data_IF_131533814983
#
_entry.id   IF_131533814983
#
_cell.length_a   1.000
_cell.length_b   1.000
_cell.length_c   1.000
_cell.angle_alpha   90.00
_cell.angle_beta   90.00
_cell.angle_gamma   90.00
#
_symmetry.space_group_name_H-M   'P 1'
#
loop_
_entity.id
_entity.type
_entity.pdbx_description
1 polymer ?
#
# COMPACT_ATOMS: atom_id res chain seq x y z
N UNK A 1 -13.55 41.09 -22.20
CA UNK A 1 -14.19 40.13 -22.27
C UNK A 1 -14.82 39.14 -21.00
N UNK A 2 -15.98 39.20 -20.76
CA UNK A 2 -16.12 38.37 -19.55
C UNK A 2 -16.35 36.58 -20.06
N UNK A 3 -15.37 36.07 -19.66
CA UNK A 3 -15.74 34.44 -19.58
C UNK A 3 -16.65 33.50 -18.96
N UNK A 4 -17.68 32.74 -18.93
CA UNK A 4 -18.90 32.48 -18.45
C UNK A 4 -18.99 30.95 -18.84
N UNK A 5 -19.42 29.90 -18.21
CA UNK A 5 -19.23 28.35 -18.40
C UNK A 5 -20.09 28.26 -20.13
N UNK A 6 -21.43 28.84 -20.04
CA UNK A 6 -22.01 28.46 -21.60
C UNK A 6 -20.83 28.85 -22.65
N UNK A 7 -20.13 29.86 -22.49
CA UNK A 7 -19.36 30.32 -23.73
C UNK A 7 -18.35 29.03 -24.40
N UNK A 8 -17.83 28.69 -23.15
CA UNK A 8 -16.96 27.22 -23.05
C UNK A 8 -17.11 26.36 -24.08
N UNK A 9 -18.70 26.07 -23.40
CA UNK A 9 -19.10 24.55 -23.38
C UNK A 9 -20.12 24.99 -25.06
N UNK A 10 -20.27 26.35 -25.30
CA UNK A 10 -20.67 26.35 -26.76
C UNK A 10 -19.22 26.27 -27.79
N UNK A 11 -18.37 26.36 -27.48
CA UNK A 11 -17.36 26.40 -28.58
C UNK A 11 -16.56 24.70 -28.38
N UNK A 12 -16.59 23.69 -26.97
CA UNK A 12 -16.38 22.49 -27.04
C UNK A 12 -17.66 21.61 -27.52
N UNK A 13 -18.97 22.49 -27.93
CA UNK A 13 -19.95 22.12 -29.08
C UNK A 13 -19.44 21.35 -29.87
N UNK A 14 -18.26 22.94 -31.04
CA UNK A 14 -17.52 22.23 -32.29
C UNK A 14 -16.74 21.35 -32.67
N UNK A 15 -16.19 20.48 -31.32
CA UNK A 15 -15.62 19.69 -31.38
C UNK A 15 -16.05 18.27 -31.04
N UNK A 16 -15.97 17.33 -32.51
CA UNK A 16 -16.41 15.75 -32.52
C UNK A 16 -15.54 14.87 -32.13
N UNK A 17 -16.22 13.60 -31.31
CA UNK A 17 -15.17 12.47 -30.94
C UNK A 17 -15.27 12.11 -31.94
N UNK A 18 -14.50 11.31 -33.00
CA UNK A 18 -14.35 10.46 -33.75
C UNK A 18 -14.76 9.06 -33.40
N UNK A 19 -14.73 8.90 -32.08
CA UNK A 19 -15.32 7.00 -31.36
C UNK A 19 -16.87 6.86 -31.71
N UNK A 20 -17.88 8.39 -31.45
CA UNK A 20 -18.85 8.01 -31.87
C UNK A 20 -19.58 8.89 -32.72
N UNK A 21 -19.07 10.01 -33.25
CA UNK A 21 -19.64 11.15 -34.22
C UNK A 21 -20.45 12.78 -33.97
N UNK A 22 -20.37 12.00 -32.01
CA UNK A 22 -21.08 13.28 -31.59
C UNK A 22 -20.20 14.37 -30.78
N UNK A 23 -20.45 15.64 -30.79
CA UNK A 23 -19.99 16.62 -30.11
C UNK A 23 -19.25 16.29 -28.80
N UNK A 24 -18.42 16.85 -28.40
CA UNK A 24 -17.69 16.45 -27.10
C UNK A 24 -19.10 17.05 -25.55
N UNK A 25 -19.61 17.85 -25.85
CA UNK A 25 -20.87 18.22 -24.91
C UNK A 25 -21.78 17.11 -25.13
N UNK A 26 -22.73 17.00 -26.26
CA UNK A 26 -23.43 15.98 -26.77
C UNK A 26 -22.88 13.93 -26.26
N UNK A 27 -21.49 14.09 -25.85
CA UNK A 27 -20.73 12.75 -25.76
C UNK A 27 -20.80 12.49 -23.70
N UNK A 28 -21.10 13.98 -23.48
CA UNK A 28 -21.02 14.19 -22.02
C UNK A 28 -19.28 13.82 -21.50
N UNK A 29 -18.32 14.24 -22.36
CA UNK A 29 -17.39 13.73 -22.32
C UNK A 29 -16.43 15.32 -21.48
N UNK A 30 -17.11 16.31 -21.27
CA UNK A 30 -16.88 17.57 -20.40
C UNK A 30 -17.50 17.31 -18.77
N UNK A 31 -16.50 17.29 -18.06
CA UNK A 31 -16.26 16.73 -16.29
C UNK A 31 -17.53 18.06 -16.06
N UNK A 32 -18.24 18.05 -14.66
CA UNK A 32 -18.96 19.27 -14.01
C UNK A 32 -17.78 19.88 -13.30
N UNK A 33 -16.18 20.18 -13.64
CA UNK A 33 -15.26 20.51 -12.60
C UNK A 33 -14.75 21.72 -13.34
N UNK A 34 -15.85 22.01 -14.28
CA UNK A 34 -15.32 23.75 -15.76
C UNK A 34 -14.73 24.52 -14.32
N UNK A 35 -13.83 25.17 -14.05
CA UNK A 35 -13.30 26.63 -13.48
C UNK A 35 -13.07 27.53 -14.50
N UNK A 36 -13.65 29.16 -14.02
CA UNK A 36 -13.25 30.11 -15.12
C UNK A 36 -12.47 31.09 -13.72
N UNK A 37 -11.09 31.62 -14.05
CA UNK A 37 -10.72 32.53 -12.88
C UNK A 37 -10.12 33.54 -14.14
N UNK A 38 -10.39 34.43 -13.93
CA UNK A 38 -10.11 35.58 -15.06
C UNK A 38 -10.10 35.01 -16.76
N UNK A 39 -8.95 35.23 -17.14
CA UNK A 39 -8.84 34.70 -18.27
C UNK A 39 -8.36 32.92 -18.63
N UNK A 40 -8.12 32.50 -17.36
CA UNK A 40 -7.83 31.16 -17.16
C UNK A 40 -9.04 30.09 -17.04
N UNK A 41 -8.81 29.20 -17.85
CA UNK A 41 -10.38 27.93 -17.54
C UNK A 41 -9.37 26.68 -17.52
N UNK A 42 -10.30 26.11 -16.80
CA UNK A 42 -9.98 24.83 -16.19
C UNK A 42 -10.52 23.62 -15.82
N UNK A 43 -10.35 22.74 -16.88
CA UNK A 43 -11.79 21.56 -16.95
C UNK A 43 -11.02 19.88 -17.28
N UNK A 44 -12.12 18.81 -17.08
CA UNK A 44 -11.56 17.89 -17.19
C UNK A 44 -12.36 17.72 -18.63
N UNK A 45 -11.55 16.30 -19.53
CA UNK A 45 -12.21 15.54 -20.50
C UNK A 45 -12.24 14.32 -20.06
N UNK A 46 -13.46 13.45 -19.56
CA UNK A 46 -14.15 12.45 -19.28
C UNK A 46 -13.98 11.10 -20.78
N UNK A 47 -13.01 10.45 -20.53
CA UNK A 47 -13.22 9.01 -21.95
C UNK A 47 -13.81 7.89 -21.42
N UNK A 48 -14.11 7.03 -22.26
CA UNK A 48 -14.17 6.04 -22.02
C UNK A 48 -13.02 5.10 -21.76
N UNK A 49 -12.03 4.94 -21.77
CA UNK A 49 -10.77 4.08 -21.54
C UNK A 49 -9.66 5.43 -21.65
N UNK A 50 -8.51 4.83 -19.99
CA UNK A 50 -7.48 5.19 -19.60
C UNK A 50 -6.45 5.41 -21.31
N UNK A 51 -6.67 4.30 -22.47
CA UNK A 51 -6.07 4.61 -23.27
C UNK A 51 -6.16 4.28 -24.79
N UNK A 52 -7.29 5.65 -24.44
CA UNK A 52 -8.00 6.48 -25.86
C UNK A 52 -7.08 7.04 -26.97
N UNK A 53 -7.35 6.12 -28.03
CA UNK A 53 -6.12 6.79 -29.27
C UNK A 53 -6.37 8.23 -29.54
N UNK A 54 -7.60 8.52 -29.34
CA UNK A 54 -8.05 10.16 -29.67
C UNK A 54 -7.53 10.88 -28.64
N UNK A 55 -7.53 10.75 -27.10
CA UNK A 55 -7.55 11.58 -25.93
C UNK A 55 -6.17 12.94 -26.18
N UNK A 56 -5.58 12.23 -26.81
CA UNK A 56 -4.36 13.90 -27.42
C UNK A 56 -4.85 14.28 -28.42
N UNK A 57 -5.81 13.89 -29.20
CA UNK A 57 -6.24 14.68 -30.46
C UNK A 57 -6.90 15.72 -30.38
N UNK A 58 -8.20 15.05 -29.21
CA UNK A 58 -9.24 15.95 -28.47
C UNK A 58 -8.73 16.77 -27.45
N UNK A 59 -7.64 16.85 -26.98
CA UNK A 59 -7.07 17.85 -25.62
C UNK A 59 -7.02 19.06 -26.52
N UNK A 60 -6.27 18.62 -28.08
CA UNK A 60 -5.59 19.78 -28.81
C UNK A 60 -7.03 20.29 -29.66
N UNK A 61 -7.94 19.49 -30.02
CA UNK A 61 -9.09 20.17 -30.34
C UNK A 61 -9.99 20.55 -29.56
N UNK A 62 -9.93 20.51 -28.67
CA UNK A 62 -10.91 21.21 -27.34
C UNK A 62 -9.95 22.57 -27.23
N UNK A 63 -8.39 22.48 -26.79
CA UNK A 63 -7.88 23.90 -26.67
C UNK A 63 -7.51 24.95 -27.88
N UNK A 64 -7.94 24.33 -29.15
CA UNK A 64 -7.60 24.74 -30.70
C UNK A 64 -9.11 25.16 -30.27
N UNK A 65 -10.23 25.07 -30.12
CA UNK A 65 -11.89 25.43 -30.38
C UNK A 65 -11.94 27.01 -29.43
N UNK A 66 -11.28 26.36 -27.80
CA UNK A 66 -11.62 27.62 -27.31
C UNK A 66 -11.32 28.52 -27.95
N UNK A 67 -9.60 28.44 -28.06
CA UNK A 67 -8.77 29.41 -28.94
C UNK A 67 -9.70 30.36 -30.20
N UNK A 68 -10.38 29.61 -30.95
CA UNK A 68 -10.82 29.74 -31.88
C UNK A 68 -12.00 30.70 -31.88
N UNK A 69 -12.77 30.14 -31.15
CA UNK A 69 -14.24 30.61 -30.84
C UNK A 69 -14.69 31.50 -29.44
N UNK A 70 -13.80 31.01 -28.64
CA UNK A 70 -13.90 32.26 -27.42
C UNK A 70 -12.46 33.71 -27.28
N UNK A 71 -11.42 33.16 -27.28
CA UNK A 71 -10.08 34.00 -27.79
C UNK A 71 -8.80 33.10 -27.19
N UNK A 72 -8.32 33.81 -28.21
CA UNK A 72 -6.85 33.34 -28.20
C UNK A 72 -6.01 33.58 -27.10
N UNK A 73 -6.06 34.59 -26.09
CA UNK A 73 -5.42 34.89 -24.94
C UNK A 73 -6.39 34.18 -23.69
N UNK A 74 -7.38 32.90 -24.12
CA UNK A 74 -7.59 32.31 -22.62
C UNK A 74 -6.78 31.16 -22.53
N UNK A 75 -6.36 31.55 -20.91
CA UNK A 75 -5.29 30.02 -20.63
C UNK A 75 -5.90 28.89 -20.87
N UNK A 76 -5.82 27.52 -20.95
CA UNK A 76 -6.57 26.54 -21.16
C UNK A 76 -5.74 25.28 -20.52
N UNK A 77 -6.50 25.07 -19.21
CA UNK A 77 -5.66 23.45 -18.55
C UNK A 77 -6.43 22.63 -18.72
N UNK A 78 -6.55 21.57 -19.63
CA UNK A 78 -7.11 20.19 -19.76
C UNK A 78 -6.94 19.51 -19.17
N UNK A 79 -7.59 18.49 -17.95
CA UNK A 79 -6.95 17.49 -17.44
C UNK A 79 -7.79 16.02 -17.91
N UNK A 80 -7.72 14.55 -17.68
CA UNK A 80 -8.25 13.32 -18.21
C UNK A 80 -9.00 12.58 -17.92
N UNK A 81 -10.06 12.55 -17.50
CA UNK A 81 -10.25 11.63 -16.41
C UNK A 81 -10.96 10.22 -17.22
N UNK A 82 -11.27 9.13 -16.77
CA UNK A 82 -11.60 7.87 -17.68
C UNK A 82 -12.87 7.18 -16.54
N UNK A 83 -14.43 6.85 -17.54
CA UNK A 83 -15.03 6.12 -16.95
C UNK A 83 -14.38 4.91 -16.31
N UNK A 84 -13.94 4.09 -17.64
CA UNK A 84 -13.41 2.62 -16.69
C UNK A 84 -12.73 2.95 -15.96
N UNK A 85 -12.17 2.38 -14.86
CA UNK A 85 -10.75 2.25 -14.07
C UNK A 85 -10.13 1.69 -15.06
N UNK A 86 -8.78 2.33 -15.33
CA UNK A 86 -7.68 1.81 -15.64
C UNK A 86 -7.41 0.21 -15.77
N UNK A 87 -7.73 -0.41 -17.11
CA UNK A 87 -7.57 -2.07 -17.39
C UNK A 87 -5.60 -2.48 -16.83
N UNK A 88 -5.74 -2.67 -15.68
CA UNK A 88 -4.40 -3.22 -15.51
C UNK A 88 -3.66 -3.72 -16.40
N UNK A 89 -2.52 -2.91 -16.39
CA UNK A 89 -0.74 -3.27 -17.40
C UNK A 89 -0.90 -4.49 -17.79
N UNK A 90 -1.29 -4.91 -18.70
CA UNK A 90 -0.83 -6.69 -18.69
C UNK A 90 1.23 -7.01 -18.42
N UNK A 91 0.80 -8.13 -17.03
CA UNK A 91 1.91 -8.56 -16.53
C UNK A 91 2.53 -7.95 -15.29
N UNK A 92 1.41 -6.43 -14.82
CA UNK A 92 1.17 -6.11 -13.35
C UNK A 92 0.68 -6.96 -11.72
N UNK A 93 0.80 -7.35 -11.09
CA UNK A 93 0.29 -8.91 -10.07
C UNK A 93 -1.17 -7.77 -9.60
N UNK A 94 -0.75 -6.69 -9.17
CA UNK A 94 -1.51 -5.82 -8.12
C UNK A 94 -1.91 -4.22 -8.91
N UNK A 95 -2.47 -4.73 -10.17
CA UNK A 95 -2.69 -3.43 -10.77
C UNK A 95 -3.55 -2.45 -10.19
N UNK A 96 -4.33 -2.56 -9.32
CA UNK A 96 -5.06 -1.28 -8.34
C UNK A 96 -5.03 -0.95 -6.99
N UNK A 97 -3.86 -1.32 -6.69
CA UNK A 97 -2.91 -1.52 -5.31
C UNK A 97 -2.09 -0.05 -5.61
N UNK A 98 -2.71 1.12 -4.74
CA UNK A 98 -1.70 2.24 -5.20
C UNK A 98 -0.43 2.08 -4.26
N UNK A 99 -0.04 1.69 -2.98
CA UNK A 99 1.00 1.52 -2.53
C UNK A 99 1.11 0.04 -2.01
N UNK A 100 2.55 -0.61 -1.61
CA UNK A 100 2.80 -2.10 -1.73
C UNK A 100 3.95 -1.95 -0.68
N UNK A 101 3.38 -2.18 0.58
CA UNK A 101 4.53 -1.91 1.96
C UNK A 101 4.87 -3.49 2.71
N UNK A 102 6.74 -3.18 2.31
CA UNK A 102 6.72 -4.29 3.15
C UNK A 102 7.22 -4.39 4.67
N UNK A 103 6.93 -5.30 5.21
CA UNK A 103 7.05 -5.44 7.05
C UNK A 103 7.83 -6.51 7.28
N UNK A 104 9.53 -5.77 7.26
CA UNK A 104 10.49 -6.78 7.63
C UNK A 104 11.21 -7.04 8.76
N UNK A 105 11.60 -7.92 9.18
CA UNK A 105 12.79 -7.80 10.01
C UNK A 105 14.41 -8.55 10.04
N UNK A 106 15.11 -8.24 10.39
CA UNK A 106 17.05 -8.94 10.49
C UNK A 106 16.45 -10.11 10.93
N UNK A 107 15.92 -10.21 12.38
CA UNK A 107 15.62 -11.48 12.82
C UNK A 107 13.92 -11.92 13.42
N UNK A 108 13.85 -12.93 13.76
CA UNK A 108 12.57 -13.57 14.20
C UNK A 108 12.13 -12.96 15.88
N UNK A 109 11.13 -13.44 16.50
CA UNK A 109 11.15 -12.67 17.90
C UNK A 109 10.84 -10.96 17.67
N UNK A 110 11.33 -10.25 16.86
CA UNK A 110 10.93 -8.96 17.25
C UNK A 110 9.80 -8.18 17.10
N UNK A 111 8.87 -9.32 16.88
CA UNK A 111 7.11 -8.89 16.94
C UNK A 111 6.89 -7.99 15.57
N UNK A 112 7.25 -8.52 14.44
CA UNK A 112 7.17 -8.04 12.98
C UNK A 112 5.63 -8.32 12.58
N UNK A 113 5.26 -9.43 12.88
CA UNK A 113 3.56 -9.89 12.66
C UNK A 113 2.65 -9.03 13.19
N UNK A 114 2.75 -8.84 14.28
CA UNK A 114 2.16 -8.13 15.35
C UNK A 114 2.40 -6.33 14.80
N UNK A 115 3.23 -6.21 14.68
CA UNK A 115 3.00 -4.65 13.62
C UNK A 115 2.73 -4.61 12.66
N UNK A 116 2.83 -5.66 11.77
CA UNK A 116 1.96 -5.93 10.23
C UNK A 116 0.67 -6.11 11.17
N UNK A 117 0.24 -6.74 11.45
CA UNK A 117 -1.42 -6.70 12.01
C UNK A 117 -1.92 -5.42 12.51
N UNK A 118 -0.73 -4.87 13.60
CA UNK A 118 -1.80 -4.03 14.10
C UNK A 118 -1.30 -1.90 12.87
N UNK A 119 -0.66 -2.18 12.22
CA UNK A 119 -0.58 -1.02 11.29
C UNK A 119 -1.44 -1.04 9.95
N UNK A 120 -1.49 -2.06 9.45
CA UNK A 120 -3.02 -2.69 9.01
C UNK A 120 -4.20 -2.34 8.97
N UNK A 121 -4.71 -2.52 10.72
CA UNK A 121 -5.80 -2.23 11.01
C UNK A 121 -5.71 -0.93 11.00
N UNK A 122 -4.85 -0.04 11.44
CA UNK A 122 -4.54 1.30 12.04
C UNK A 122 -4.81 2.00 11.04
N UNK A 123 -4.31 1.41 9.63
CA UNK A 123 -4.34 2.58 8.60
C UNK A 123 -5.84 2.35 8.21
N UNK A 124 -6.26 1.02 8.69
CA UNK A 124 -8.33 0.59 7.85
C UNK A 124 -8.77 2.03 8.63
N UNK A 125 -8.54 2.06 9.98
CA UNK A 125 -8.80 2.83 10.89
C UNK A 125 -9.00 4.63 10.46
N UNK A 126 -7.74 4.91 9.79
CA UNK A 126 -7.50 6.25 9.67
C UNK A 126 -8.54 5.99 7.57
N UNK A 127 -9.55 5.06 7.35
CA UNK A 127 -9.88 5.32 6.44
C UNK A 127 -9.58 5.12 4.92
N UNK A 128 -8.16 3.82 4.89
CA UNK A 128 -7.41 3.49 4.26
C UNK A 128 -8.11 2.30 3.87
N UNK A 129 -8.23 1.69 2.39
CA UNK A 129 -8.57 0.81 2.09
C UNK A 129 -7.35 -0.33 2.12
N UNK A 130 -7.43 -1.48 2.70
CA UNK A 130 -6.03 -1.72 3.30
C UNK A 130 -6.32 -3.22 2.76
N UNK A 131 -5.23 -3.89 2.06
CA UNK A 131 -4.97 -5.48 1.76
C UNK A 131 -3.77 -6.11 3.04
N UNK A 132 -3.96 -7.14 3.87
CA UNK A 132 -2.73 -7.70 4.25
C UNK A 132 -2.83 -9.05 4.09
N UNK A 133 -1.29 -9.30 3.71
CA UNK A 133 -0.75 -10.56 3.13
C UNK A 133 0.43 -10.83 3.96
N UNK A 134 0.09 -12.16 4.56
CA UNK A 134 1.04 -13.17 5.89
C UNK A 134 1.56 -13.96 4.19
N UNK A 135 3.00 -13.23 4.08
CA UNK A 135 4.07 -14.01 3.29
C UNK A 135 4.85 -14.74 4.10
N UNK A 136 4.71 -14.84 5.62
CA UNK A 136 5.69 -15.68 6.56
C UNK A 136 4.99 -17.03 6.34
N UNK A 137 5.04 -18.00 4.85
CA UNK A 137 4.70 -19.41 4.83
C UNK A 137 5.19 -20.62 5.45
N UNK A 138 6.46 -19.88 6.63
CA UNK A 138 6.94 -21.14 7.36
C UNK A 138 6.38 -20.85 8.73
N UNK A 139 5.52 -19.48 9.18
CA UNK A 139 5.14 -19.46 10.76
C UNK A 139 4.15 -18.84 10.01
N UNK A 140 3.13 -19.32 9.47
CA UNK A 140 1.85 -18.55 9.17
C UNK A 140 1.44 -17.95 10.61
N UNK A 141 1.01 -16.60 11.17
CA UNK A 141 0.37 -15.97 12.28
C UNK A 141 -0.72 -15.40 12.33
N UNK A 142 -1.13 -15.01 10.87
CA UNK A 142 -2.14 -14.58 10.28
C UNK A 142 -3.56 -14.54 10.73
N UNK A 143 -3.78 -15.83 10.34
CA UNK A 143 -5.24 -16.27 11.17
C UNK A 143 -5.25 -16.34 12.45
N UNK A 144 -4.20 -16.69 13.58
CA UNK A 144 -4.39 -16.97 15.09
C UNK A 144 -4.53 -15.26 15.32
N UNK A 145 -3.66 -14.24 14.59
CA UNK A 145 -3.91 -13.06 15.31
C UNK A 145 -4.93 -12.50 14.67
N UNK A 146 -6.19 -12.67 14.14
CA UNK A 146 -6.83 -12.03 13.67
C UNK A 146 -8.42 -12.98 14.51
N UNK A 147 -8.34 -14.07 15.28
CA UNK A 147 -9.15 -14.99 15.05
C UNK A 147 -10.01 -15.39 14.48
N UNK A 148 -9.16 -15.58 13.03
CA UNK A 148 -10.13 -16.42 11.36
C UNK A 148 -9.19 -17.81 11.61
N UNK A 149 -8.62 -18.40 12.43
CA UNK A 149 -7.87 -19.96 11.69
C UNK A 149 -9.50 -20.73 11.64
N UNK A 150 -10.24 -20.71 11.87
CA UNK A 150 -11.79 -21.82 10.86
C UNK A 150 -12.13 -20.96 9.71
N UNK A 151 -11.64 -19.95 9.44
CA UNK A 151 -11.95 -18.88 8.13
C UNK A 151 -11.67 -20.15 7.01
N UNK A 152 -11.93 -19.91 5.62
CA UNK A 152 -11.60 -20.83 4.34
C UNK A 152 -11.90 -19.61 3.33
N UNK A 153 -11.17 -19.04 2.89
CA UNK A 153 -11.33 -18.39 1.73
C UNK A 153 -11.48 -19.49 0.36
N UNK A 154 -12.65 -18.90 -0.46
CA UNK A 154 -13.05 -19.86 -1.56
C UNK A 154 -13.15 -18.99 -2.75
N UNK A 155 -13.38 -19.77 -3.72
CA UNK A 155 -12.49 -19.32 -5.21
C UNK A 155 -14.05 -18.92 -5.90
N UNK A 156 -14.25 -17.67 -6.36
CA UNK A 156 -15.42 -17.19 -6.90
C UNK A 156 -14.87 -17.10 -8.51
N UNK A 157 -16.13 -17.25 -9.53
CA UNK A 157 -15.56 -17.00 -10.41
C UNK A 157 -15.70 -15.37 -10.60
N UNK A 158 -15.28 -14.12 -11.07
CA UNK A 158 -15.34 -13.07 -11.65
C UNK A 158 -14.50 -12.58 -12.66
N UNK A 159 -15.27 -11.85 -13.93
CA UNK A 159 -15.01 -11.89 -14.98
C UNK A 159 -14.06 -12.97 -15.88
N UNK A 160 -14.67 -14.74 -15.55
CA UNK A 160 -14.16 -15.70 -16.20
C UNK A 160 -13.31 -16.43 -15.64
N UNK A 161 -12.69 -15.64 -14.43
CA UNK A 161 -11.37 -16.28 -13.87
C UNK A 161 -11.93 -16.59 -12.44
N UNK A 162 -11.36 -17.74 -11.85
CA UNK A 162 -11.53 -18.46 -10.56
C UNK A 162 -10.40 -17.49 -9.85
N UNK A 163 -11.23 -16.51 -9.06
CA UNK A 163 -10.66 -15.51 -7.68
C UNK A 163 -10.62 -16.16 -6.31
N UNK A 164 -9.31 -16.10 -5.50
CA UNK A 164 -9.93 -16.68 -4.19
C UNK A 164 -10.04 -14.95 -3.43
N UNK A 165 -11.20 -15.18 -2.87
CA UNK A 165 -12.18 -14.20 -1.69
C UNK A 165 -10.96 -14.03 -0.39
N UNK A 166 -10.61 -13.19 -0.22
CA UNK A 166 -9.74 -12.51 1.08
C UNK A 166 -11.33 -12.73 1.82
N UNK A 167 -10.53 -12.98 3.23
CA UNK A 167 -10.74 -12.97 4.57
C UNK A 167 -10.99 -11.19 4.96
N UNK A 168 -12.75 -11.13 4.91
CA UNK A 168 -12.70 -9.54 5.91
C UNK A 168 -12.60 -9.77 7.25
N UNK A 169 -11.56 -8.86 7.44
CA UNK A 169 -11.99 -8.52 8.90
C UNK A 169 -11.12 -7.09 9.48
N UNK A 170 -11.69 -6.50 10.80
CA UNK A 170 -11.55 -5.29 11.20
C UNK A 170 -11.43 -4.28 10.11
N UNK A 171 -12.03 -4.31 9.26
CA UNK A 171 -11.97 -3.35 7.95
C UNK A 171 -10.68 -3.33 6.68
N UNK A 172 -10.24 -4.74 6.97
CA UNK A 172 -9.12 -4.81 6.00
C UNK A 172 -9.27 -6.41 5.37
N UNK A 173 -8.78 -6.34 4.00
CA UNK A 173 -8.65 -7.78 3.33
C UNK A 173 -7.24 -8.57 3.78
N UNK A 174 -7.34 -10.16 3.95
CA UNK A 174 -6.54 -10.91 4.71
C UNK A 174 -6.21 -12.49 4.17
N UNK A 175 -5.04 -12.21 2.98
CA UNK A 175 -4.81 -13.97 2.93
C UNK A 175 -3.26 -14.27 3.72
N UNK A 176 -3.39 -15.54 4.14
CA UNK A 176 -2.34 -16.26 4.52
C UNK A 176 -2.50 -18.03 4.00
N UNK A 177 -1.32 -17.81 3.80
CA UNK A 177 -1.73 -19.73 3.75
C UNK A 177 -1.52 -20.54 4.68
N UNK A 178 -1.92 -19.95 5.79
CA UNK A 178 -2.44 -20.72 6.97
C UNK A 178 -3.49 -20.75 7.04
N UNK A 179 -4.54 -20.55 6.01
CA UNK A 179 -6.06 -20.44 5.63
C UNK A 179 -5.87 -22.31 4.85
N UNK A 180 -4.96 -22.64 4.39
CA UNK A 180 -4.72 -23.60 2.91
C UNK A 180 -3.83 -24.73 3.82
N UNK A 181 -3.53 -24.45 4.92
CA UNK A 181 -2.91 -25.85 5.44
C UNK A 181 -3.35 -26.26 7.11
N UNK A 182 -3.20 -27.28 6.96
CA UNK A 182 -3.68 -28.02 8.22
C UNK A 182 -2.65 -27.44 9.32
N UNK A 183 -3.08 -26.37 10.56
CA UNK A 183 -2.43 -26.28 11.84
C UNK A 183 -0.88 -27.34 12.16
N UNK A 184 -2.06 -28.58 12.53
CA UNK A 184 -1.50 -29.90 13.02
C UNK A 184 -0.37 -30.53 12.22
N UNK A 185 -0.50 -30.36 10.75
CA UNK A 185 0.63 -31.42 10.01
C UNK A 185 1.69 -30.13 9.70
N UNK A 186 3.06 -30.70 10.05
CA UNK A 186 4.05 -30.31 9.73
C UNK A 186 4.45 -30.34 8.11
N UNK A 187 3.97 -29.36 7.12
CA UNK A 187 3.97 -29.19 5.74
C UNK A 187 5.76 -28.61 5.74
N UNK A 188 6.18 -29.91 5.16
CA UNK A 188 7.12 -29.34 4.46
C UNK A 188 7.59 -28.84 2.90
N UNK A 189 7.34 -27.46 3.06
CA UNK A 189 7.69 -26.22 2.32
C UNK A 189 9.38 -26.31 1.25
N UNK A 190 9.43 -26.83 0.38
CA UNK A 190 9.92 -26.35 -0.53
C UNK A 190 10.39 -25.10 -1.42
N UNK A 191 11.62 -24.10 -1.25
CA UNK A 191 11.38 -23.06 -1.71
C UNK A 191 10.49 -22.58 -3.03
N UNK A 192 10.37 -23.22 -4.09
CA UNK A 192 9.77 -23.31 -5.20
C UNK A 192 8.26 -23.79 -4.93
N UNK A 193 8.17 -24.46 -3.93
CA UNK A 193 6.38 -24.65 -3.99
C UNK A 193 6.30 -23.20 -3.10
N UNK A 194 6.59 -22.50 -2.06
CA UNK A 194 5.91 -21.75 -1.15
C UNK A 194 6.50 -20.31 -1.80
N UNK A 195 7.06 -19.94 -3.04
CA UNK A 195 6.78 -19.36 -3.85
C UNK A 195 5.97 -18.65 -4.82
N UNK A 196 5.42 -20.01 -5.58
CA UNK A 196 4.30 -20.16 -6.59
C UNK A 196 3.25 -19.87 -5.41
N UNK A 197 2.95 -20.67 -4.32
CA UNK A 197 2.13 -20.49 -3.34
C UNK A 197 1.81 -18.80 -3.07
N UNK A 198 2.88 -18.41 -2.49
CA UNK A 198 2.74 -16.98 -2.73
C UNK A 198 2.14 -16.09 -3.87
N UNK A 199 2.64 -16.45 -4.97
CA UNK A 199 2.50 -16.01 -6.01
C UNK A 199 1.14 -15.75 -6.64
N UNK A 200 0.41 -17.35 -6.19
CA UNK A 200 -1.19 -17.29 -6.34
C UNK A 200 -1.81 -16.75 -5.08
N UNK A 201 -1.19 -16.77 -4.16
CA UNK A 201 -1.86 -15.38 -3.22
C UNK A 201 -1.81 -14.30 -3.60
N UNK A 202 -1.01 -13.91 -3.81
CA UNK A 202 -1.31 -12.33 -4.72
C UNK A 202 -1.73 -12.13 -5.56
N UNK A 203 -1.40 -13.02 -6.85
CA UNK A 203 -1.95 -12.92 -8.02
C UNK A 203 -3.84 -13.27 -8.89
N UNK A 204 -3.72 -14.87 -7.80
CA UNK A 204 -5.41 -15.47 -7.94
C UNK A 204 -6.18 -14.61 -7.36
N UNK A 205 -6.07 -13.89 -6.00
CA UNK A 205 -6.91 -12.91 -5.37
C UNK A 205 -7.36 -11.85 -5.64
N UNK A 206 -8.81 -11.86 -5.08
CA UNK A 206 -9.40 -10.49 -5.48
C UNK A 206 -9.45 -9.57 -4.36
N UNK A 207 -8.13 -8.82 -4.71
CA UNK A 207 -7.76 -7.79 -3.44
C UNK A 207 -8.67 -6.76 -3.89
N UNK A 208 -9.03 -6.17 -5.26
CA UNK A 208 -9.70 -5.06 -5.87
C UNK A 208 -8.60 -3.89 -5.69
N UNK A 209 -9.64 -2.89 -5.33
CA UNK A 209 -8.68 -1.28 -5.29
C UNK A 209 -8.53 -1.00 -3.95
N UNK A 210 -6.93 -1.14 -3.22
CA UNK A 210 -6.63 -0.66 -2.37
C UNK A 210 -5.73 0.18 -2.00
N UNK A 211 -5.96 1.32 -1.40
CA UNK A 211 -4.43 2.32 -0.98
C UNK A 211 -3.27 2.06 -0.50
N UNK A 212 -3.73 0.85 0.35
CA UNK A 212 -2.04 0.23 1.14
C UNK A 212 -2.22 -1.25 1.10
N UNK A 213 -0.89 -1.79 0.25
CA UNK A 213 -1.45 -3.50 0.72
C UNK A 213 0.15 -3.69 1.32
N UNK A 214 -0.47 -4.43 2.65
CA UNK A 214 1.02 -5.04 3.20
C UNK A 214 1.60 -6.23 3.30
N UNK A 215 2.34 -6.63 3.23
CA UNK A 215 3.04 -7.73 3.06
C UNK A 215 3.97 -8.17 4.45
N UNK A 216 3.26 -8.88 5.42
CA UNK A 216 4.44 -9.72 6.56
C UNK A 216 4.90 -10.51 6.40
N UNK A 217 6.79 -10.17 5.79
CA UNK A 217 7.78 -11.06 5.59
C UNK A 217 8.38 -11.70 6.30
N UNK A 218 8.81 -13.10 5.79
CA UNK A 218 9.91 -13.60 6.56
C UNK A 218 10.76 -13.12 7.26
N UNK A 219 11.55 -13.66 8.73
CA UNK A 219 12.29 -12.97 9.58
C UNK A 219 13.58 -13.35 8.81
N UNK A 220 14.67 -12.30 8.55
CA UNK A 220 15.54 -12.16 7.74
C UNK A 220 15.82 -11.85 6.74
N UNK A 221 16.67 -12.76 5.69
CA UNK A 221 16.69 -12.70 4.51
C UNK A 221 17.21 -13.61 3.81
N UNK A 222 15.19 -14.15 3.53
CA UNK A 222 14.93 -15.70 2.53
C UNK A 222 15.11 -15.42 1.07
N UNK A 223 15.24 -16.51 0.37
CA UNK A 223 14.50 -16.41 -1.09
C UNK A 223 12.90 -16.04 -0.80
N UNK A 224 11.87 -15.77 0.03
CA UNK A 224 10.73 -15.19 -0.21
C UNK A 224 11.06 -13.49 -0.62
N UNK A 225 11.72 -13.50 -0.14
CA UNK A 225 12.23 -11.78 -0.13
C UNK A 225 12.38 -11.19 -1.74
N UNK A 226 13.13 -12.85 -2.40
CA UNK A 226 13.48 -11.95 -3.87
C UNK A 226 12.31 -12.29 -4.42
N UNK A 227 11.47 -13.54 -4.41
CA UNK A 227 10.23 -13.26 -4.77
C UNK A 227 9.43 -12.80 -4.97
N UNK A 228 9.08 -11.93 -3.93
CA UNK A 228 8.31 -10.51 -3.46
C UNK A 228 8.78 -9.60 -3.98
N UNK A 229 10.04 -8.84 -4.09
CA UNK A 229 10.40 -8.26 -4.79
C UNK A 229 10.56 -8.15 -6.95
N UNK A 230 10.66 -9.67 -6.95
CA UNK A 230 10.16 -9.89 -8.51
C UNK A 230 9.45 -10.50 -9.16
N UNK A 231 7.91 -10.14 -7.85
CA UNK A 231 6.82 -10.78 -8.34
C UNK A 231 6.04 -9.00 -8.37
N UNK A 232 6.55 -8.24 -7.32
CA UNK A 232 5.57 -6.44 -7.15
C UNK A 232 6.78 -5.69 -7.41
N UNK A 233 6.02 -4.61 -7.44
CA UNK A 233 6.77 -2.80 -7.53
C UNK A 233 6.43 -2.87 -5.90
N UNK A 234 7.15 -3.24 -5.39
CA UNK A 234 7.01 -2.85 -3.15
C UNK A 234 7.47 -1.17 -3.48
N UNK A 235 6.66 -0.55 -3.01
CA UNK A 235 6.60 1.09 -2.79
C UNK A 235 7.92 1.64 -1.70
N UNK A 236 8.24 0.78 -1.07
CA UNK A 236 9.15 0.97 0.23
C UNK A 236 8.71 -0.34 1.21
N UNK A 237 9.91 -0.57 2.00
CA UNK A 237 9.77 -1.18 2.94
C UNK A 237 10.06 -0.59 4.48
N UNK A 238 9.52 -1.38 5.47
CA UNK A 238 9.11 -0.93 7.03
C UNK A 238 10.09 -1.57 8.04
N UNK A 239 11.42 -1.25 8.35
CA UNK A 239 12.02 -2.69 9.23
C UNK A 239 11.75 -2.08 10.51
N UNK A 240 11.34 -3.57 11.03
CA UNK A 240 11.08 -4.00 12.30
C UNK A 240 12.08 -4.29 13.18
N UNK A 241 12.55 -4.01 14.32
CA UNK A 241 13.77 -4.48 15.41
C UNK A 241 13.48 -3.78 16.89
N UNK A 242 13.97 -4.61 17.69
CA UNK A 242 14.01 -4.43 19.07
C UNK A 242 14.89 -3.41 19.50
N UNK A 243 15.36 -2.66 20.62
CA UNK A 243 16.88 -2.02 21.19
C UNK A 243 17.85 -2.79 21.42
N UNK A 244 17.89 -4.10 20.96
CA UNK A 244 18.99 -4.93 21.49
C UNK A 244 20.06 -4.70 20.10
N UNK A 245 21.48 -4.66 20.98
CA UNK A 245 22.41 -4.80 19.32
C UNK A 245 22.33 -6.14 18.29
N UNK A 246 21.86 -7.52 18.74
CA UNK A 246 22.05 -8.38 18.18
C UNK A 246 20.96 -7.74 17.24
N UNK A 247 19.77 -7.46 17.51
CA UNK A 247 18.37 -7.47 16.63
C UNK A 247 19.04 -6.29 15.79
N UNK A 248 19.69 -5.21 16.34
CA UNK A 248 19.80 -4.05 15.23
C UNK A 248 21.06 -4.14 14.27
N UNK A 249 21.74 -5.21 15.07
CA UNK A 249 22.64 -6.02 13.91
C UNK A 249 22.56 -6.52 12.36
N UNK A 250 21.57 -7.09 12.95
CA UNK A 250 20.40 -8.03 11.65
C UNK A 250 19.43 -6.71 11.10
N UNK A 251 18.77 -6.15 11.78
CA UNK A 251 18.33 -5.04 11.07
C UNK A 251 19.08 -4.40 9.93
N UNK A 252 19.99 -3.92 10.33
CA UNK A 252 21.06 -3.60 9.25
C UNK A 252 21.19 -4.23 8.27
N UNK A 253 21.55 -5.87 8.85
CA UNK A 253 21.69 -5.87 6.97
C UNK A 253 20.14 -6.63 6.27
N UNK A 254 19.16 -6.30 7.07
CA UNK A 254 17.75 -6.25 6.57
C UNK A 254 17.96 -4.86 5.55
N UNK A 255 18.19 -3.74 5.86
CA UNK A 255 18.19 -2.53 5.28
C UNK A 255 18.81 -2.24 4.18
N UNK A 256 20.12 -3.16 4.26
CA UNK A 256 21.12 -3.25 2.92
C UNK A 256 20.75 -4.44 1.95
N UNK A 257 19.85 -5.31 2.60
CA UNK A 257 19.14 -6.18 1.65
C UNK A 257 18.16 -5.24 0.30
N UNK A 258 17.55 -4.38 0.84
CA UNK A 258 16.33 -3.90 0.28
C UNK A 258 17.17 -2.81 -0.30
N UNK A 259 18.47 -2.07 0.57
CA UNK A 259 18.52 -0.51 -0.50
C UNK A 259 20.29 -1.35 -2.06
N UNK A 260 20.03 -2.48 -1.65
CA UNK A 260 21.19 -3.11 -2.37
C UNK A 260 20.78 -2.59 -4.15
N UNK A 261 21.78 -2.52 -4.94
CA UNK A 261 21.51 -1.84 -5.84
C UNK A 261 20.32 -2.49 -7.19
N UNK A 262 20.67 -4.09 -6.71
CA UNK A 262 20.05 -5.21 -7.57
C UNK A 262 18.49 -5.38 -6.62
N UNK A 263 17.95 -4.41 -6.17
CA UNK A 263 16.69 -4.66 -5.47
C UNK A 263 16.00 -3.39 -5.47
N UNK A 264 17.00 -1.98 -4.90
CA UNK A 264 16.66 -0.70 -5.16
C UNK A 264 14.97 -0.65 -4.40
N UNK A 265 14.69 -1.21 -3.34
CA UNK A 265 13.71 -0.48 -2.39
C UNK A 265 14.16 0.20 -1.58
N UNK A 266 13.60 1.59 -1.81
CA UNK A 266 13.19 2.21 -0.65
C UNK A 266 12.84 2.09 0.63
N UNK A 267 13.71 2.65 1.88
CA UNK A 267 13.29 1.94 3.31
C UNK A 267 12.55 3.18 3.92
N UNK A 268 11.09 3.07 3.81
CA UNK A 268 10.44 4.16 4.53
C UNK A 268 11.07 4.51 5.92
N UNK A 269 11.44 3.27 6.76
CA UNK A 269 11.79 3.65 8.14
C UNK A 269 11.83 2.71 8.92
N UNK A 270 12.21 3.06 10.12
CA UNK A 270 12.59 1.81 11.23
C UNK A 270 11.86 2.09 12.33
N UNK A 271 11.41 0.58 12.89
CA UNK A 271 10.11 0.66 14.33
C UNK A 271 11.14 0.13 15.45
N UNK A 272 10.95 0.59 16.39
CA UNK A 272 11.77 0.47 17.50
C UNK A 272 10.14 -0.28 18.11
N UNK A 273 10.28 -2.06 18.41
CA UNK A 273 9.20 -2.59 18.87
C UNK A 273 9.67 -2.74 20.24
N UNK A 274 9.00 -3.26 21.55
CA UNK A 274 9.11 -3.87 22.89
C UNK A 274 10.39 -2.49 23.23
N UNK A 275 9.89 -1.53 23.27
CA UNK A 275 11.35 -0.47 23.33
C UNK A 275 11.54 -0.13 25.02
N UNK A 276 10.24 0.07 25.75
CA UNK A 276 10.20 -0.46 26.90
C UNK A 276 8.73 -0.98 27.43
N UNK A 277 8.94 -1.53 28.63
CA UNK A 277 7.78 -2.17 29.71
C UNK A 277 7.43 -1.04 30.28
N UNK A 278 5.93 -0.77 30.33
CA UNK A 278 5.35 -0.05 31.46
C UNK A 278 4.19 -0.92 32.19
N UNK A 279 4.22 -0.86 33.39
CA UNK A 279 3.20 -2.06 34.28
C UNK A 279 2.35 -1.18 34.27
N UNK A 280 1.02 -1.97 34.86
CA UNK A 280 -0.19 -1.11 34.51
C UNK A 280 -0.60 -0.86 36.06
N UNK A 281 0.24 -0.98 36.92
CA UNK A 281 -0.32 -0.33 38.37
C UNK A 281 0.71 0.91 38.47
N UNK A 282 2.06 1.15 37.31
CA UNK A 282 2.59 2.06 37.21
C UNK A 282 2.84 2.68 35.73
N UNK A 283 1.94 3.32 35.18
CA UNK A 283 1.77 3.56 34.28
C UNK A 283 2.30 4.69 33.43
N UNK A 284 2.93 5.58 34.04
CA UNK A 284 4.33 6.88 33.90
C UNK A 284 5.41 6.07 33.88
N UNK A 285 5.73 5.11 34.32
CA UNK A 285 7.10 4.37 34.46
C UNK A 285 7.76 3.77 32.87
N UNK A 286 8.73 3.50 32.87
CA UNK A 286 9.22 2.65 31.54
C UNK A 286 10.81 2.43 32.04
N UNK A 287 10.68 0.84 31.91
CA UNK A 287 11.76 0.04 31.88
C UNK A 287 12.32 -0.48 30.65
N UNK A 288 13.54 -0.14 30.40
CA UNK A 288 14.10 -0.69 28.92
C UNK A 288 15.04 -1.78 29.46
N UNK A 289 13.98 -2.90 28.89
CA UNK A 289 14.62 -4.34 29.10
C UNK A 289 15.12 -5.04 28.39
N UNK A 290 15.10 -3.93 26.86
CA UNK A 290 16.41 -4.32 26.14
C UNK A 290 17.22 -3.48 25.85
N UNK A 291 17.26 -2.52 26.47
CA UNK A 291 18.29 -1.52 25.79
C UNK A 291 17.34 -0.50 25.49
N UNK A 292 18.28 0.83 25.16
CA UNK A 292 17.67 2.89 24.95
C UNK A 292 17.86 2.67 23.91
N UNK A 293 16.75 3.17 23.78
CA UNK A 293 16.49 4.10 21.77
C UNK A 293 17.79 3.48 20.74
N UNK A 294 18.00 2.15 20.54
CA UNK A 294 18.97 1.59 19.85
C UNK A 294 18.80 1.64 18.02
N UNK A 295 17.04 1.38 18.50
CA UNK A 295 16.43 1.38 16.56
C UNK A 295 16.74 2.86 16.35
N UNK A 296 16.55 4.08 17.14
CA UNK A 296 16.69 5.46 16.99
C UNK A 296 18.45 5.61 16.43
N UNK A 297 19.22 5.39 17.28
CA UNK A 297 20.27 5.70 16.84
C UNK A 297 21.39 4.52 15.43
N UNK A 298 20.15 3.77 15.77
CA UNK A 298 21.07 3.02 14.20
C UNK A 298 19.96 3.37 12.93
N UNK A 299 18.86 4.04 13.10
CA UNK A 299 18.00 5.46 12.56
C UNK A 299 18.66 6.47 12.11
N UNK A 300 19.79 6.69 12.69
CA UNK A 300 20.32 8.08 12.61
C UNK A 300 21.57 7.53 11.55
N UNK A 301 22.23 6.37 12.03
CA UNK A 301 23.62 5.60 11.36
C UNK A 301 23.14 5.74 9.95
N UNK A 302 22.07 4.99 9.73
CA UNK A 302 21.46 4.58 8.34
C UNK A 302 20.87 5.67 7.60
N UNK A 303 20.90 6.53 8.42
CA UNK A 303 20.05 7.88 7.53
C UNK A 303 19.14 7.47 6.65
N UNK A 304 17.82 7.02 7.99
CA UNK A 304 16.54 6.58 7.26
C UNK A 304 15.55 6.89 8.64
N UNK A 305 14.18 7.37 8.49
CA UNK A 305 13.50 7.80 9.58
C UNK A 305 13.36 6.92 10.45
N UNK A 306 12.75 7.25 11.92
CA UNK A 306 12.38 6.56 12.98
C UNK A 306 11.00 6.65 13.02
N UNK A 307 9.93 5.62 12.55
CA UNK A 307 8.85 5.94 12.37
C UNK A 307 7.78 6.10 13.70
N UNK A 308 8.58 5.19 14.85
CA UNK A 308 7.85 4.89 16.18
C UNK A 308 8.71 4.31 16.84
N UNK A 309 8.14 4.17 17.89
CA UNK A 309 8.63 3.06 19.48
C UNK A 309 7.40 2.56 19.63
N UNK A 310 7.36 1.49 19.78
CA UNK A 310 6.30 0.73 20.60
C UNK A 310 6.56 -0.29 21.91
N UNK A 311 5.55 0.46 23.15
CA UNK A 311 6.19 -0.32 24.11
C UNK A 311 5.54 -1.78 24.28
N UNK A 312 6.15 -2.06 25.48
CA UNK A 312 5.46 -3.95 25.97
C UNK A 312 4.41 -3.47 26.70
N UNK A 313 3.63 -4.17 26.75
CA UNK A 313 2.56 -3.80 27.82
C UNK A 313 1.60 -5.34 27.83
N UNK A 314 1.65 -5.93 28.98
CA UNK A 314 0.87 -7.02 29.47
C UNK A 314 -0.55 -7.38 27.63
N UNK A 315 -1.10 -6.41 28.13
CA UNK A 315 -2.30 -6.31 26.91
C UNK A 315 -2.43 -6.58 25.27
N UNK A 316 -1.18 -6.45 24.90
CA UNK A 316 -0.42 -6.71 23.87
C UNK A 316 -0.07 -8.36 23.08
N UNK A 317 -0.14 -9.06 24.36
CA UNK A 317 -0.33 -10.46 24.42
C UNK A 317 -1.23 -10.87 24.53
N UNK A 318 -2.00 -10.76 25.60
CA UNK A 318 -3.41 -10.90 26.07
C UNK A 318 -4.41 -10.89 24.35
N UNK A 319 -4.37 -9.38 24.08
CA UNK A 319 -4.81 -9.02 22.88
C UNK A 319 -4.84 -9.97 21.57
N UNK A 320 -3.31 -9.96 21.19
CA UNK A 320 -2.85 -10.87 20.73
C UNK A 320 -3.10 -12.58 20.20
N UNK A 321 -3.29 -13.27 21.42
CA UNK A 321 -3.94 -14.53 21.80
C UNK A 321 -5.36 -14.11 21.42
N UNK A 322 -6.18 -13.57 21.87
CA UNK A 322 -7.76 -13.49 21.64
C UNK A 322 -8.13 -12.59 20.08
N UNK A 323 -7.01 -12.62 19.71
CA UNK A 323 -6.78 -12.17 17.81
C UNK A 323 -7.72 -10.84 17.58
N UNK A 324 -7.72 -9.88 18.55
CA UNK A 324 -7.44 -8.68 18.68
C UNK A 324 -5.83 -7.87 18.56
N UNK A 325 -5.61 -6.98 17.39
CA UNK A 325 -4.73 -6.27 16.84
C UNK A 325 -4.94 -4.67 18.32
N UNK A 326 -3.89 -4.70 18.34
CA UNK A 326 -3.70 -3.22 19.47
C UNK A 326 -3.97 -2.56 18.91
N UNK A 327 -4.04 -1.96 17.88
CA UNK A 327 -4.83 -0.45 17.53
C UNK A 327 -6.20 -0.72 17.35
N UNK A 328 -7.01 -1.60 17.70
CA UNK A 328 -8.30 -1.46 17.41
C UNK A 328 -8.95 -0.36 18.61
N UNK A 329 -8.19 -0.78 19.59
CA UNK A 329 -8.46 -0.06 21.10
C UNK A 329 -7.61 1.49 21.03
N UNK A 330 -8.00 2.28 20.75
CA UNK A 330 -7.12 4.06 21.02
C UNK A 330 -6.89 4.26 22.41
N UNK A 331 -8.10 3.80 22.88
CA UNK A 331 -7.79 4.31 24.34
C UNK A 331 -6.35 3.72 24.94
N UNK A 332 -5.79 2.83 24.92
CA UNK A 332 -4.76 1.86 25.00
C UNK A 332 -3.52 2.76 24.57
N UNK A 333 -2.29 3.02 25.29
CA UNK A 333 -1.25 3.27 25.14
C UNK A 333 -0.25 2.63 23.56
N UNK A 334 -0.56 1.39 23.51
CA UNK A 334 -0.25 1.11 22.10
C UNK A 334 -1.19 1.12 21.08
N UNK A 335 -2.46 1.02 21.40
CA UNK A 335 -3.59 2.18 20.05
C UNK A 335 -3.03 3.29 19.50
N UNK A 336 -2.68 4.27 20.41
CA UNK A 336 -2.20 5.07 20.08
C UNK A 336 -0.96 5.05 19.04
N UNK A 337 0.24 4.49 20.38
CA UNK A 337 1.30 4.65 18.98
C UNK A 337 1.26 3.87 18.09
N UNK A 338 0.57 2.88 17.52
CA UNK A 338 0.06 2.25 16.46
C UNK A 338 -0.80 3.33 15.26
N UNK A 339 -1.11 3.77 15.86
CA UNK A 339 -2.11 5.39 15.04
C UNK A 339 -1.27 6.12 14.96
N UNK A 340 -0.11 6.54 15.56
CA UNK A 340 0.99 7.58 15.36
C UNK A 340 1.89 6.39 14.20
N UNK A 341 2.12 5.24 14.41
CA UNK A 341 3.26 4.75 13.09
C UNK A 341 2.55 4.77 11.93
N UNK A 342 0.91 4.45 12.26
CA UNK A 342 0.54 4.41 10.93
C UNK A 342 0.27 5.69 9.64
N UNK A 343 0.37 6.60 10.60
CA UNK A 343 0.11 8.42 10.06
C UNK A 343 1.24 8.75 9.68
N UNK A 344 2.43 7.96 10.70
CA UNK A 344 3.87 8.02 9.82
C UNK A 344 4.28 7.20 8.59
N UNK A 345 3.95 6.21 8.90
CA UNK A 345 4.09 5.58 7.63
C UNK A 345 3.41 5.98 6.16
N UNK A 346 2.22 6.49 6.47
CA UNK A 346 1.88 7.26 5.67
C UNK A 346 2.33 8.58 5.05
N UNK A 347 2.78 9.43 6.05
CA UNK A 347 3.29 10.21 5.42
C UNK A 347 4.62 10.22 4.56
N UNK A 348 5.19 9.76 5.10
CA UNK A 348 7.05 8.98 4.71
C UNK A 348 6.72 8.18 3.47
N UNK A 349 5.48 7.58 2.99
CA UNK A 349 4.96 6.50 1.75
C UNK A 349 4.75 8.25 0.96
N UNK A 350 4.17 8.76 1.52
CA UNK A 350 3.33 10.30 0.39
C UNK A 350 4.90 11.06 0.23
N UNK A 351 5.85 11.37 0.85
CA UNK A 351 7.19 11.84 0.80
C UNK A 351 7.74 11.04 -0.33
N UNK A 352 7.79 9.67 -0.33
CA UNK A 352 8.47 9.03 -0.97
C UNK A 352 7.83 8.95 -2.41
N UNK A 353 6.79 9.08 -2.38
CA UNK A 353 5.96 8.79 -4.12
C UNK A 353 5.77 10.52 -4.70
N UNK A 354 6.35 11.46 -4.21
CA UNK A 354 6.60 12.73 -4.37
C UNK A 354 7.79 12.91 -4.55
N UNK A 355 8.90 12.66 -4.22
CA UNK A 355 10.19 13.03 -4.33
C UNK A 355 11.03 11.61 -5.27
N UNK A 356 10.55 10.46 -5.47
CA UNK A 356 11.10 9.11 -6.09
C UNK A 356 10.45 8.84 -7.37
N UNK A 357 10.82 8.54 -8.67
CA UNK A 357 10.10 7.71 -9.64
C UNK A 357 9.25 6.31 -8.41
N UNK A 358 8.38 5.51 -9.49
CA UNK A 358 8.13 4.39 -9.38
C UNK A 358 8.93 3.40 -9.06
N UNK A 359 8.72 2.72 -7.89
CA UNK A 359 9.88 1.18 -8.09
C UNK A 359 8.85 0.14 -9.17
N UNK A 360 9.72 -0.40 -9.62
CA UNK A 360 9.95 -1.43 -10.90
C UNK A 360 10.10 -2.63 -9.90
N UNK A 361 9.30 -4.01 -10.84
CA UNK A 361 9.68 -5.34 -10.77
C UNK A 361 10.88 -5.35 -10.41
N UNK A 362 11.87 -6.50 -9.79
CA UNK A 362 12.93 -6.57 -9.92
C UNK A 362 13.17 -8.00 -10.83
N UNK A 363 14.05 -7.25 -11.97
CA UNK A 363 14.31 -8.46 -12.66
C UNK A 363 15.79 -8.97 -12.74
N UNK A 364 15.86 -10.22 -12.08
CA UNK A 364 17.37 -10.51 -11.95
C UNK A 364 17.75 -10.89 -13.54
N UNK A 365 18.99 -10.70 -14.17
CA UNK A 365 19.45 -11.04 -15.29
C UNK A 365 20.06 -12.34 -14.55
N UNK A 366 19.37 -13.01 -15.60
CA UNK A 366 20.48 -14.55 -15.52
C UNK A 366 22.03 -14.79 -15.30
#
# INVERSE_FOLDING_TARGET
MTLYPKLILDALATVRYPGTGKNLVEAEMVADNLRIDGMSVSFSLIFEKPTDPFMKSMLKAAETAIHTYVSPDVQVTISTESRQAARPEPGKMLPLVKNVIAVSSGKGGVGKSTVAASLAVALAKLGYKVGLLDADIFGPSMPKMFQVEDARPYAEQIDGRDLIIPIEKYGIKLLSIGFFVDPDQATLWRGGMASNALKQLIGDANWGELDYFILDTPPGTSDIHLTLVQTLAITGAVIVSTPQQVALADARKGINMYTNDKVNVPILGLIENMSWFTPAELPENKYYLFGREGAKQLAEDMNVPLLGQIPIVQSICENGDKGTPAALDETTITGRAFLELAENVVKQTEKRNAEQAPTHIVELKK
#
